data_IF_977745702536
#
_entry.id   IF_977745702536
#
_cell.length_a   1.000
_cell.length_b   1.000
_cell.length_c   1.000
_cell.angle_alpha   90.00
_cell.angle_beta   90.00
_cell.angle_gamma   90.00
#
_symmetry.space_group_name_H-M   'P 1'
#
loop_
_entity.id
_entity.type
_entity.pdbx_description
1 polymer ?
#
# COMPACT_ATOMS: atom_id res chain seq x y z
N UNK A 1 24.28 3.71 -11.46
CA UNK A 1 24.33 3.70 -9.37
C UNK A 1 22.86 3.75 -9.34
N UNK A 2 22.38 3.16 -7.44
CA UNK A 2 21.58 2.82 -7.02
C UNK A 2 21.35 3.32 -5.79
N UNK A 3 20.24 4.14 -6.22
CA UNK A 3 19.79 5.22 -5.15
C UNK A 3 19.11 4.42 -3.61
N UNK A 4 18.68 3.55 -3.87
CA UNK A 4 18.14 3.15 -2.48
C UNK A 4 17.81 1.09 -2.69
N UNK A 5 18.33 0.59 -2.18
CA UNK A 5 18.02 -0.91 -1.94
C UNK A 5 17.00 -0.98 -0.30
N UNK A 6 15.91 -1.03 -0.77
CA UNK A 6 15.25 -1.25 0.79
C UNK A 6 14.07 -0.25 1.03
N UNK A 7 13.29 -0.56 1.50
CA UNK A 7 12.45 0.56 2.38
C UNK A 7 11.45 0.29 3.47
N UNK A 8 11.24 0.96 4.52
CA UNK A 8 10.70 0.53 5.49
C UNK A 8 9.20 0.70 5.23
N UNK A 9 8.57 -0.49 4.27
CA UNK A 9 6.82 -0.60 3.88
C UNK A 9 6.55 -1.89 4.00
N UNK A 10 5.44 -2.16 4.87
CA UNK A 10 4.81 -3.61 4.56
C UNK A 10 3.70 -3.96 4.03
N UNK A 11 3.35 -4.86 3.37
CA UNK A 11 4.01 -6.06 2.00
C UNK A 11 4.76 -4.59 1.60
N UNK A 12 5.86 -5.99 1.14
CA UNK A 12 6.99 -4.25 0.21
C UNK A 12 7.91 -5.07 0.35
N UNK A 13 8.20 -6.69 0.41
CA UNK A 13 9.96 -6.61 0.13
C UNK A 13 10.58 -5.55 -0.97
N UNK A 14 12.26 -5.34 -0.87
CA UNK A 14 12.65 -4.04 -1.28
C UNK A 14 12.29 -3.79 -3.00
N UNK A 15 11.86 -2.84 -3.12
CA UNK A 15 11.81 -2.10 -4.53
C UNK A 15 13.10 -1.53 -4.41
N UNK A 16 14.04 -1.26 -5.59
CA UNK A 16 15.28 -1.27 -5.89
C UNK A 16 15.12 0.93 -6.92
N UNK A 17 15.28 1.54 -6.41
CA UNK A 17 15.24 2.48 -7.62
C UNK A 17 17.34 3.02 -7.67
N UNK A 18 17.35 3.45 -8.82
CA UNK A 18 18.76 3.76 -9.55
C UNK A 18 18.21 4.18 -10.93
N UNK A 19 19.55 4.44 -11.48
CA UNK A 19 19.71 4.58 -12.52
C UNK A 19 20.72 3.91 -13.54
N UNK A 20 20.81 3.42 -14.74
CA UNK A 20 21.66 2.94 -15.40
C UNK A 20 21.59 3.63 -16.94
N UNK A 21 22.98 4.04 -17.39
CA UNK A 21 23.16 5.47 -18.39
C UNK A 21 22.61 6.22 -18.41
N UNK A 22 21.86 7.13 -17.48
CA UNK A 22 20.70 7.79 -17.13
C UNK A 22 19.53 7.30 -17.33
N UNK A 23 19.21 6.59 -17.85
CA UNK A 23 17.63 5.96 -17.91
C UNK A 23 17.20 5.08 -16.28
N UNK A 24 16.41 5.89 -15.83
CA UNK A 24 16.16 5.47 -14.96
C UNK A 24 15.02 3.53 -14.55
N UNK A 25 15.76 3.21 -13.52
CA UNK A 25 15.49 1.96 -13.08
C UNK A 25 14.66 1.16 -12.05
N UNK A 26 13.67 1.12 -11.59
CA UNK A 26 12.55 -0.01 -10.95
C UNK A 26 12.90 -1.31 -10.22
N UNK A 27 13.10 -1.91 -9.60
CA UNK A 27 13.42 -3.55 -9.45
C UNK A 27 12.09 -3.49 -8.34
N UNK A 28 10.98 -4.03 -8.61
CA UNK A 28 9.51 -4.33 -8.50
C UNK A 28 9.83 -5.98 -7.66
N UNK A 29 9.01 -5.92 -6.45
CA UNK A 29 8.98 -7.65 -5.86
C UNK A 29 8.33 -8.76 -6.95
N UNK A 30 8.82 -9.71 -6.91
CA UNK A 30 8.28 -10.86 -7.83
C UNK A 30 6.65 -11.07 -7.00
N UNK A 31 6.37 -10.66 -6.16
CA UNK A 31 5.28 -10.75 -5.67
C UNK A 31 3.66 -9.89 -6.31
N UNK A 32 3.25 -10.28 -7.12
CA UNK A 32 2.08 -9.11 -7.92
C UNK A 32 1.42 -8.53 -6.80
N UNK A 33 1.18 -8.68 -5.51
CA UNK A 33 0.60 -8.09 -4.96
C UNK A 33 1.03 -6.99 -4.03
N UNK A 34 2.91 -7.07 -4.01
CA UNK A 34 3.72 -6.62 -3.36
C UNK A 34 4.16 -5.24 -4.58
N UNK A 35 4.33 -6.03 -5.99
CA UNK A 35 4.88 -5.27 -6.91
C UNK A 35 3.61 -4.17 -6.99
N UNK A 36 2.40 -4.45 -7.33
CA UNK A 36 1.40 -3.65 -7.14
C UNK A 36 1.20 -2.22 -6.37
N UNK A 37 1.18 -2.51 -5.18
CA UNK A 37 1.59 -1.54 -3.88
C UNK A 37 2.45 -0.61 -3.97
N UNK A 38 4.22 -1.65 -4.35
CA UNK A 38 4.82 -0.54 -4.42
C UNK A 38 4.70 0.65 -5.52
N UNK A 39 4.26 -0.53 -7.04
CA UNK A 39 4.31 0.32 -8.25
C UNK A 39 3.25 2.15 -7.40
N UNK A 40 2.34 1.81 -6.48
CA UNK A 40 1.54 2.74 -6.76
C UNK A 40 2.16 3.85 -5.59
N UNK A 41 2.67 3.02 -4.53
CA UNK A 41 3.27 4.26 -3.91
C UNK A 41 4.78 5.13 -4.58
N UNK A 42 5.35 4.25 -5.23
CA UNK A 42 7.01 4.75 -5.54
C UNK A 42 6.87 5.48 -6.96
N UNK A 43 6.06 4.48 -8.17
CA UNK A 43 6.51 4.44 -9.78
C UNK A 43 5.26 5.37 -9.85
N UNK A 44 3.96 5.53 -9.47
CA UNK A 44 3.09 6.37 -9.54
C UNK A 44 3.49 7.99 -9.52
N UNK A 45 3.96 8.26 -8.24
CA UNK A 45 4.49 9.93 -7.78
C UNK A 45 5.27 10.09 -9.01
N UNK A 46 6.60 9.19 -9.11
CA UNK A 46 7.65 9.24 -9.94
C UNK A 46 7.50 10.01 -11.60
N UNK A 47 5.95 9.13 -12.15
CA UNK A 47 5.86 9.43 -13.18
C UNK A 47 5.14 10.66 -13.57
N UNK A 48 3.95 10.92 -12.18
CA UNK A 48 3.46 12.08 -12.32
C UNK A 48 4.35 13.25 -12.16
N UNK A 49 5.57 12.90 -11.15
CA UNK A 49 6.66 14.61 -11.50
C UNK A 49 7.38 14.50 -12.76
N UNK A 50 7.62 13.39 -13.36
CA UNK A 50 8.27 13.82 -14.85
C UNK A 50 7.36 14.53 -15.73
N UNK A 51 6.07 14.16 -15.83
CA UNK A 51 5.49 14.09 -16.85
C UNK A 51 4.47 15.67 -16.27
N UNK A 52 4.54 16.06 -15.21
CA UNK A 52 4.06 17.58 -14.46
C UNK A 52 3.00 17.07 -14.13
N UNK A 53 2.05 16.18 -14.05
CA UNK A 53 0.80 15.65 -14.25
C UNK A 53 0.87 15.47 -12.39
N UNK A 54 -0.47 16.13 -12.23
CA UNK A 54 -1.43 15.72 -10.98
C UNK A 54 -2.38 14.72 -10.76
N UNK A 55 -2.33 13.84 -11.73
CA UNK A 55 -3.71 12.63 -12.03
C UNK A 55 -2.61 11.39 -12.97
N UNK A 56 -3.02 10.16 -12.35
CA UNK A 56 -4.10 9.60 -11.57
C UNK A 56 -3.58 10.09 -9.97
N UNK A 57 -4.16 10.40 -8.72
CA UNK A 57 -3.97 10.52 -7.94
C UNK A 57 -4.75 9.36 -6.63
N UNK A 58 -3.83 8.98 -5.72
CA UNK A 58 -4.37 8.08 -4.37
C UNK A 58 -5.13 8.58 -3.80
N UNK A 59 -6.73 8.59 -3.69
CA UNK A 59 -7.65 8.83 -2.82
C UNK A 59 -7.36 8.64 -1.38
N UNK A 60 -7.39 9.59 -0.47
CA UNK A 60 -6.74 8.76 1.14
C UNK A 60 -8.59 9.03 1.82
N UNK A 61 -8.86 8.20 2.63
CA UNK A 61 -10.19 8.35 3.21
C UNK A 61 -9.52 7.84 4.58
N UNK A 62 -11.02 7.91 5.81
CA UNK A 62 -10.48 7.62 7.30
C UNK A 62 -11.39 6.67 7.02
N UNK A 63 -11.34 5.14 8.01
CA UNK A 63 -11.72 4.26 8.05
C UNK A 63 -11.03 3.74 9.52
N UNK A 64 -12.35 3.06 9.87
CA UNK A 64 -12.30 2.12 11.67
C UNK A 64 -11.77 0.73 11.30
N UNK A 65 -10.81 0.47 11.86
CA UNK A 65 -10.48 -0.73 11.84
C UNK A 65 -11.19 -2.02 12.60
N UNK A 66 -11.82 -2.90 11.88
CA UNK A 66 -12.69 -4.28 12.50
C UNK A 66 -11.89 -5.15 12.97
N UNK A 67 -10.46 -5.08 12.87
CA UNK A 67 -9.97 -6.43 13.46
C UNK A 67 -8.50 -5.61 13.92
N UNK A 68 -7.86 -5.90 14.24
CA UNK A 68 -6.40 -6.18 14.62
C UNK A 68 -5.47 -6.29 13.31
N UNK A 69 -4.26 -5.58 12.72
CA UNK A 69 -3.79 -5.47 12.19
C UNK A 69 -2.08 -5.19 12.19
N UNK A 70 -1.55 -6.54 12.15
CA UNK A 70 -0.17 -6.86 12.40
C UNK A 70 0.55 -5.42 12.01
N UNK A 71 1.19 -4.65 12.75
CA UNK A 71 2.11 -3.70 12.42
C UNK A 71 3.71 -3.96 12.79
N UNK A 72 4.86 -3.77 12.23
CA UNK A 72 5.85 -3.92 12.57
C UNK A 72 6.60 -2.29 12.67
N UNK A 73 7.31 -2.34 14.17
CA UNK A 73 7.77 -0.74 14.69
C UNK A 73 9.02 -0.65 13.49
N UNK A 74 8.94 0.89 13.38
CA UNK A 74 9.78 1.47 12.25
C UNK A 74 8.87 1.23 10.84
N UNK A 75 8.47 0.47 10.42
CA UNK A 75 7.66 0.49 9.14
C UNK A 75 6.45 1.40 8.94
N UNK A 76 6.01 0.97 7.63
CA UNK A 76 4.60 1.95 7.19
C UNK A 76 3.85 0.67 6.49
N UNK A 77 2.50 0.26 7.57
CA UNK A 77 1.88 -0.85 7.01
C UNK A 77 0.81 -0.44 5.54
N UNK A 78 1.00 -1.00 4.84
CA UNK A 78 0.25 -1.17 3.27
C UNK A 78 -0.80 -2.24 3.40
N UNK A 79 -1.56 -2.45 4.49
CA UNK A 79 -2.53 -3.56 4.38
C UNK A 79 -3.48 -3.27 3.13
N UNK A 80 -3.39 -4.46 2.57
CA UNK A 80 -4.84 -4.36 1.52
C UNK A 80 -6.23 -4.68 2.55
N UNK A 81 -7.25 -3.86 2.08
CA UNK A 81 -8.57 -4.00 3.20
C UNK A 81 -9.56 -4.07 2.07
N UNK A 82 -10.70 -4.64 2.87
CA UNK A 82 -12.26 -4.61 2.63
C UNK A 82 -12.85 -2.99 3.14
N UNK A 83 -13.86 -2.70 3.02
CA UNK A 83 -14.48 -1.71 3.11
C UNK A 83 -15.89 -2.08 3.25
N UNK A 84 -16.38 -1.14 4.55
CA UNK A 84 -17.36 -1.93 4.57
C UNK A 84 -18.51 -0.52 5.33
N UNK A 85 -19.36 -0.24 5.27
CA UNK A 85 -20.13 1.26 5.80
C UNK A 85 -20.68 0.34 6.99
N UNK A 86 -20.99 0.22 8.21
CA UNK A 86 -22.41 -0.21 9.58
C UNK A 86 -22.19 1.11 10.63
N UNK A 87 -23.21 1.00 10.87
CA UNK A 87 -23.73 2.42 11.92
C UNK A 87 -23.24 3.90 11.56
N UNK A 88 -23.33 4.39 10.44
CA UNK A 88 -22.54 5.26 9.91
C UNK A 88 -21.26 5.06 9.57
N UNK A 89 -20.43 4.48 9.91
CA UNK A 89 -19.24 4.42 9.91
C UNK A 89 -18.58 3.59 8.76
N UNK A 90 -17.33 4.06 8.34
CA UNK A 90 -16.76 3.01 7.36
C UNK A 90 -15.90 2.34 7.87
N UNK A 91 -15.69 1.05 8.22
CA UNK A 91 -15.13 -0.05 8.79
C UNK A 91 -14.09 -0.57 7.44
N UNK A 92 -13.04 -1.45 8.11
CA UNK A 92 -11.83 -2.04 7.21
C UNK A 92 -11.43 -3.24 7.97
N UNK A 93 -11.60 -4.25 7.24
CA UNK A 93 -11.25 -5.56 7.55
C UNK A 93 -10.20 -6.36 6.39
N UNK A 94 -9.41 -7.21 6.99
CA UNK A 94 -8.46 -8.05 5.94
C UNK A 94 -9.52 -9.93 5.97
N UNK A 95 -10.77 -9.94 6.85
CA UNK A 95 -11.35 -11.15 6.74
C UNK A 95 -11.77 -11.05 5.22
N UNK A 96 -11.38 -11.30 3.98
CA UNK A 96 -12.17 -12.25 2.66
C UNK A 96 -11.16 -13.18 2.38
N UNK A 97 -11.54 -14.17 2.00
CA UNK A 97 -11.03 -15.33 1.07
C UNK A 97 -9.99 -15.49 0.65
N UNK A 98 -8.74 -14.85 1.26
CA UNK A 98 -7.33 -14.83 0.75
C UNK A 98 -6.26 -16.17 0.06
N UNK A 99 -7.14 -16.53 -0.66
CA UNK A 99 -6.11 -17.31 -1.86
C UNK A 99 -5.18 -17.51 -2.10
N UNK A 100 -3.77 -17.36 -1.43
CA UNK A 100 -2.44 -16.52 -1.69
C UNK A 100 -1.89 -16.68 -2.95
N UNK A 101 -2.61 -16.97 -4.23
CA UNK A 101 -2.01 -17.30 -5.38
C UNK A 101 -2.45 -16.30 -6.49
N UNK A 102 -3.91 -15.53 -6.19
CA UNK A 102 -4.70 -15.18 -7.34
C UNK A 102 -4.94 -13.60 -7.95
N UNK A 103 -4.67 -13.15 -8.76
CA UNK A 103 -4.60 -11.90 -8.95
C UNK A 103 -6.18 -11.06 -8.48
N UNK A 104 -7.33 -12.22 -8.35
CA UNK A 104 -8.35 -11.84 -8.04
C UNK A 104 -8.39 -10.87 -6.14
N UNK A 105 -7.69 -11.47 -5.56
CA UNK A 105 -7.17 -10.32 -4.34
C UNK A 105 -6.38 -9.18 -4.63
N UNK A 106 -5.89 -9.06 -5.83
CA UNK A 106 -5.95 -7.70 -6.37
C UNK A 106 -6.94 -7.20 -7.05
N UNK A 107 -8.12 -7.48 -7.69
CA UNK A 107 -9.14 -7.12 -8.18
C UNK A 107 -10.25 -6.77 -7.11
N UNK A 108 -9.91 -7.31 -5.94
CA UNK A 108 -10.88 -7.36 -5.15
C UNK A 108 -10.72 -6.42 -3.73
N UNK A 109 -9.25 -5.98 -3.70
CA UNK A 109 -8.61 -4.90 -2.50
C UNK A 109 -9.51 -3.50 -2.70
N UNK A 110 -10.26 -3.45 -2.26
CA UNK A 110 -10.41 -1.87 -2.40
C UNK A 110 -9.72 -0.64 -1.97
N UNK A 111 -9.31 -0.74 -0.81
CA UNK A 111 -8.06 0.00 -0.32
C UNK A 111 -6.78 -0.61 0.66
N UNK A 112 -5.83 0.31 0.41
CA UNK A 112 -4.63 0.07 1.44
C UNK A 112 -4.72 0.66 2.84
N UNK A 113 -4.62 0.06 4.02
CA UNK A 113 -4.08 0.65 5.70
C UNK A 113 -2.87 1.94 5.40
N UNK A 114 -3.27 2.96 6.22
CA UNK A 114 -1.93 3.80 6.02
C UNK A 114 -1.81 3.64 7.21
N UNK A 115 -1.00 3.05 7.65
CA UNK A 115 -0.57 2.92 9.15
C UNK A 115 0.79 3.19 9.59
N UNK A 116 1.01 3.79 10.18
CA UNK A 116 2.52 4.92 10.60
C UNK A 116 3.25 3.59 11.13
N UNK A 117 5.00 4.09 11.22
CA UNK A 117 5.92 3.67 12.04
C UNK A 117 5.71 3.46 13.74
N UNK A 118 4.54 4.18 14.02
CA UNK A 118 4.39 3.69 15.97
C UNK A 118 2.67 3.25 15.81
N UNK A 119 1.90 3.11 14.95
CA UNK A 119 0.61 2.80 14.91
C UNK A 119 0.60 1.57 15.75
N UNK A 120 -0.29 1.34 16.34
CA UNK A 120 -0.68 -0.22 17.04
C UNK A 120 -1.33 -0.83 15.92
N UNK A 121 -2.26 -0.45 15.56
CA UNK A 121 -3.69 -1.03 14.77
C UNK A 121 -4.50 -2.31 15.05
N UNK A 122 -4.70 -1.61 16.07
CA UNK A 122 -5.89 -2.35 17.28
C UNK A 122 -6.86 -2.13 16.46
N UNK A 123 -7.69 -2.64 16.87
CA UNK A 123 -9.22 -2.98 16.62
C UNK A 123 -10.01 -2.12 17.20
N UNK A 124 -10.68 -0.79 16.63
CA UNK A 124 -11.45 -0.20 16.86
C UNK A 124 -10.74 1.55 16.58
N UNK A 125 -9.48 1.15 16.19
CA UNK A 125 -8.53 2.78 15.75
C UNK A 125 -8.98 3.28 14.44
N UNK A 126 -8.84 4.45 14.23
CA UNK A 126 -9.01 4.66 13.37
C UNK A 126 -7.56 5.15 12.15
N UNK A 127 -7.83 4.62 11.01
CA UNK A 127 -6.25 5.30 10.47
C UNK A 127 -6.69 5.59 8.94
N UNK A 128 -5.82 5.90 8.30
CA UNK A 128 -6.27 6.49 6.55
C UNK A 128 -5.87 5.40 6.12
N UNK A 129 -6.67 5.23 5.26
CA UNK A 129 -6.53 4.56 3.94
C UNK A 129 -6.14 5.05 2.29
N UNK A 130 -5.80 4.17 1.83
CA UNK A 130 -5.46 4.97 0.01
C UNK A 130 -6.38 3.79 -0.94
N UNK A 131 -7.62 4.62 -1.43
CA UNK A 131 -8.37 4.10 -2.64
C UNK A 131 -7.45 3.41 -3.42
N UNK A 132 -7.69 1.81 -3.79
CA UNK A 132 -7.46 1.20 -4.94
C UNK A 132 -7.93 1.59 -6.30
#
# INVERSE_FOLDING_TARGET
EIDFWRIKVRPGSPPLFGAWNETPIFGLPGNPVSSHVVFRILCGPWFRAQTSSSQPQESKIIVKLDQDIKTVPGFITLRRIHLYESEGEILATTKHHQGSGNIASIALGEALTLLGPNDTGKKGEYCSALIL
#
